data_IF_801661153844
#
_entry.id   IF_801661153844
#
_cell.length_a   1.000
_cell.length_b   1.000
_cell.length_c   1.000
_cell.angle_alpha   90.00
_cell.angle_beta   90.00
_cell.angle_gamma   90.00
#
_symmetry.space_group_name_H-M   'P 1'
#
loop_
_entity.id
_entity.type
_entity.pdbx_description
1 polymer ?
#
# COMPACT_ATOMS: atom_id res chain seq x y z
N UNK A 1 -19.32 -24.53 1.05
CA UNK A 1 -20.96 -25.18 0.72
C UNK A 1 -22.12 -24.98 1.70
N UNK A 2 -23.26 -24.48 1.48
CA UNK A 2 -24.52 -24.64 2.07
C UNK A 2 -25.52 -23.77 1.10
N UNK A 3 -26.62 -24.78 0.73
CA UNK A 3 -27.79 -24.42 0.12
C UNK A 3 -28.62 -24.07 1.04
N UNK A 4 -28.99 -23.02 0.99
CA UNK A 4 -30.70 -22.31 1.19
C UNK A 4 -31.77 -23.00 0.23
N UNK A 5 -32.88 -23.39 0.94
CA UNK A 5 -33.99 -23.70 -0.03
C UNK A 5 -34.80 -22.50 -0.76
N UNK A 6 -35.19 -22.14 -2.15
CA UNK A 6 -35.45 -21.14 -2.66
C UNK A 6 -36.71 -20.98 -2.27
N UNK A 7 -37.31 -19.70 -1.94
CA UNK A 7 -39.08 -19.27 -1.90
C UNK A 7 -39.76 -19.77 -3.55
N UNK A 8 -40.60 -19.80 -3.70
CA UNK A 8 -41.68 -19.94 -4.81
C UNK A 8 -42.06 -18.31 -5.64
N UNK A 9 -41.91 -17.97 -6.33
CA UNK A 9 -42.63 -17.00 -7.41
C UNK A 9 -41.92 -15.62 -7.82
N UNK A 10 -40.70 -15.58 -7.97
CA UNK A 10 -40.12 -14.98 -8.79
C UNK A 10 -39.42 -15.19 -10.08
N UNK A 11 -39.94 -14.56 -10.83
CA UNK A 11 -39.63 -14.61 -12.44
C UNK A 11 -37.87 -14.94 -13.01
N UNK A 12 -37.40 -15.93 -13.71
CA UNK A 12 -36.41 -15.98 -13.58
C UNK A 12 -35.70 -14.31 -14.39
N UNK A 13 -34.31 -13.66 -13.43
CA UNK A 13 -33.98 -12.70 -13.95
C UNK A 13 -32.79 -13.50 -14.66
N UNK A 14 -32.68 -13.15 -16.06
CA UNK A 14 -31.51 -13.32 -16.66
C UNK A 14 -30.43 -12.91 -15.55
N UNK A 15 -29.82 -13.37 -15.09
CA UNK A 15 -28.24 -12.94 -14.13
C UNK A 15 -27.03 -13.46 -15.60
N UNK A 16 -26.56 -12.46 -16.26
CA UNK A 16 -26.10 -12.29 -16.85
C UNK A 16 -24.77 -12.30 -16.23
N UNK A 17 -23.86 -13.70 -16.48
CA UNK A 17 -22.63 -13.86 -15.52
C UNK A 17 -22.20 -13.00 -15.46
N UNK A 18 -21.73 -12.19 -13.78
CA UNK A 18 -20.94 -10.72 -14.02
C UNK A 18 -19.52 -11.73 -14.27
N UNK A 19 -18.95 -10.97 -14.75
CA UNK A 19 -16.62 -11.49 -14.61
C UNK A 19 -16.50 -10.60 -13.28
N UNK A 20 -15.85 -11.20 -12.73
CA UNK A 20 -15.27 -10.70 -11.99
C UNK A 20 -15.57 -10.75 -10.44
N UNK A 21 -15.87 -11.83 -10.06
CA UNK A 21 -16.39 -11.72 -8.29
C UNK A 21 -15.28 -11.96 -7.72
N UNK A 22 -14.21 -12.55 -8.03
CA UNK A 22 -12.61 -12.60 -7.72
C UNK A 22 -11.67 -10.70 -7.52
N UNK A 23 -11.38 -10.46 -6.65
CA UNK A 23 -10.03 -9.50 -6.09
C UNK A 23 -8.86 -10.28 -6.23
N UNK A 24 -7.80 -10.05 -7.52
CA UNK A 24 -6.54 -10.26 -6.72
C UNK A 24 -6.09 -9.35 -5.46
N UNK A 25 -4.98 -9.91 -5.06
CA UNK A 25 -4.48 -8.71 -3.84
C UNK A 25 -2.76 -9.50 -3.82
N UNK A 26 -2.66 -8.78 -4.25
CA UNK A 26 -0.58 -8.64 -3.79
C UNK A 26 -0.47 -8.32 -2.60
N UNK A 27 0.16 -9.56 -2.03
CA UNK A 27 0.40 -8.88 -0.42
C UNK A 27 2.12 -8.99 -0.66
N UNK A 28 2.60 -7.28 -0.18
CA UNK A 28 3.96 -6.63 -0.36
C UNK A 28 4.39 -6.82 0.69
N UNK A 29 5.31 -7.44 1.70
CA UNK A 29 5.60 -7.62 3.25
C UNK A 29 6.60 -6.77 2.72
N UNK A 30 6.30 -5.52 4.05
CA UNK A 30 7.24 -3.96 3.97
C UNK A 30 7.35 -3.73 5.36
N UNK A 31 8.14 -4.74 5.90
CA UNK A 31 8.85 -4.39 7.26
C UNK A 31 9.44 -3.29 7.71
N UNK A 32 9.33 -2.07 8.65
CA UNK A 32 10.15 -0.51 9.06
C UNK A 32 9.82 -0.24 10.43
N UNK A 33 8.52 0.19 9.84
CA UNK A 33 7.20 0.78 11.26
C UNK A 33 6.94 -0.28 12.31
N UNK A 34 6.87 -1.50 11.60
CA UNK A 34 6.50 -2.24 12.23
C UNK A 34 7.32 -3.92 11.94
N UNK A 35 7.29 -4.96 12.66
CA UNK A 35 7.94 -6.17 11.66
C UNK A 35 6.88 -6.51 10.73
N UNK A 36 5.72 -6.35 11.21
CA UNK A 36 4.56 -6.77 10.87
C UNK A 36 3.82 -6.32 9.41
N UNK A 37 4.25 -5.02 9.10
CA UNK A 37 3.91 -4.32 8.17
C UNK A 37 3.96 -4.81 6.62
N UNK A 38 2.88 -4.49 6.22
CA UNK A 38 2.29 -4.89 4.90
C UNK A 38 1.76 -3.68 3.46
N UNK A 39 2.22 -3.95 2.71
CA UNK A 39 1.11 -3.18 1.44
C UNK A 39 0.36 -4.03 1.13
N UNK A 40 -0.72 -3.58 -0.02
CA UNK A 40 -1.79 -4.14 -0.78
C UNK A 40 -1.62 -3.62 -2.14
N UNK A 41 -0.99 -4.26 -3.35
CA UNK A 41 -1.05 -3.93 -3.94
C UNK A 41 -2.97 -4.48 -5.09
N UNK A 42 -3.81 -3.66 -5.57
CA UNK A 42 -5.07 -4.06 -5.74
C UNK A 42 -5.29 -3.56 -6.66
N UNK A 43 -4.93 -4.31 -8.04
CA UNK A 43 -5.06 -3.68 -9.84
C UNK A 43 -3.84 -2.15 -9.79
N UNK A 44 -4.00 -1.51 -9.97
CA UNK A 44 -3.12 -0.17 -10.23
C UNK A 44 -2.91 0.57 -8.75
N UNK A 45 -3.67 -0.30 -7.84
CA UNK A 45 -3.94 0.87 -6.21
C UNK A 45 -2.53 -0.25 -5.33
N UNK A 46 -2.38 0.93 -4.58
CA UNK A 46 -1.49 0.58 -3.53
C UNK A 46 -2.00 0.78 -2.22
N UNK A 47 -2.47 -0.03 -1.45
CA UNK A 47 -2.34 0.70 0.45
C UNK A 47 -1.53 0.47 1.12
N UNK A 48 -0.69 1.67 1.30
CA UNK A 48 0.68 1.45 1.74
C UNK A 48 0.70 1.21 3.30
N UNK A 49 -0.33 1.53 3.81
CA UNK A 49 -0.80 1.73 5.77
C UNK A 49 0.47 2.83 5.93
N UNK A 50 1.61 2.60 7.46
CA UNK A 50 2.68 3.70 7.73
C UNK A 50 4.01 2.89 7.00
N UNK A 51 4.02 2.44 5.96
CA UNK A 51 5.32 2.15 5.30
C UNK A 51 5.50 3.47 4.70
N UNK A 52 4.62 3.97 3.66
CA UNK A 52 5.14 4.88 2.30
C UNK A 52 3.91 6.24 2.35
N UNK A 53 3.93 7.48 2.59
CA UNK A 53 3.09 8.37 2.73
C UNK A 53 3.31 9.23 1.71
N UNK A 54 2.20 10.41 0.81
CA UNK A 54 2.79 11.02 -0.22
C UNK A 54 4.18 12.23 -0.24
N UNK A 55 4.12 12.50 0.93
CA UNK A 55 5.11 13.35 1.62
C UNK A 55 5.71 12.79 3.11
N UNK A 56 6.45 11.58 3.05
CA UNK A 56 6.93 10.58 4.29
C UNK A 56 6.88 9.77 4.18
N UNK A 57 7.16 8.68 5.17
CA UNK A 57 7.05 7.58 5.68
C UNK A 57 6.70 7.42 7.50
N UNK A 58 6.19 6.10 7.52
CA UNK A 58 6.20 5.71 9.13
C UNK A 58 7.78 6.05 9.89
N UNK A 59 7.01 6.79 11.08
CA UNK A 59 8.09 6.80 12.19
C UNK A 59 8.90 5.05 12.45
N UNK A 60 10.47 4.94 12.89
CA UNK A 60 11.00 3.74 12.80
C UNK A 60 11.94 4.02 14.61
N UNK A 61 11.43 4.51 15.49
CA UNK A 61 11.75 4.91 16.72
C UNK A 61 10.95 3.90 17.74
N UNK A 62 10.19 3.30 17.78
CA UNK A 62 9.28 2.18 18.70
C UNK A 62 10.03 1.24 18.81
N UNK A 63 9.48 0.31 19.61
CA UNK A 63 9.61 -1.07 20.28
C UNK A 63 9.42 -2.30 19.05
N UNK A 64 10.66 -2.60 18.16
CA UNK A 64 10.10 -3.46 17.09
C UNK A 64 10.16 -2.74 15.91
N UNK A 65 10.17 -1.61 15.20
CA UNK A 65 10.61 -0.95 14.25
C UNK A 65 11.86 -0.92 14.02
N UNK A 66 12.44 -0.86 12.73
CA UNK A 66 13.91 -1.04 11.94
C UNK A 66 14.00 -0.36 10.92
N UNK A 67 15.01 0.81 11.36
CA UNK A 67 14.86 2.01 9.96
C UNK A 67 15.82 0.86 8.90
N UNK A 68 16.35 0.11 8.96
CA UNK A 68 17.22 -0.39 7.86
C UNK A 68 16.08 -1.45 7.11
N UNK A 69 15.38 -2.02 7.38
CA UNK A 69 14.15 -2.73 7.00
C UNK A 69 12.87 -1.66 6.38
N UNK A 70 12.71 -0.43 6.71
CA UNK A 70 12.28 0.40 6.23
C UNK A 70 13.23 1.43 5.23
N UNK A 71 13.85 1.19 4.73
CA UNK A 71 14.77 1.82 3.71
C UNK A 71 14.86 1.00 2.71
N UNK A 72 14.51 -0.96 2.68
CA UNK A 72 14.89 -1.48 1.88
C UNK A 72 13.35 -1.63 1.54
N UNK A 73 12.32 -1.46 2.43
CA UNK A 73 10.89 -1.71 1.95
C UNK A 73 10.17 -0.39 1.10
N UNK A 74 10.93 0.78 1.49
CA UNK A 74 11.15 2.36 0.90
C UNK A 74 11.32 2.18 -0.81
N UNK A 75 12.52 1.07 -0.88
CA UNK A 75 13.57 0.75 -2.33
C UNK A 75 12.63 -0.30 -2.98
N UNK A 76 12.03 -1.07 -2.73
CA UNK A 76 10.96 -2.01 -3.05
C UNK A 76 9.82 -1.26 -4.00
N UNK A 77 9.06 -0.47 -2.91
CA UNK A 77 8.02 0.26 -3.03
C UNK A 77 8.49 1.37 -4.08
N UNK A 78 9.31 2.22 -4.57
CA UNK A 78 10.06 2.84 -5.68
C UNK A 78 10.27 2.55 -6.61
N UNK A 79 10.13 1.29 -6.76
CA UNK A 79 10.47 0.04 -8.21
C UNK A 79 9.00 -0.01 -8.60
N UNK A 80 7.71 0.71 -8.11
CA UNK A 80 6.49 0.29 -8.53
C UNK A 80 5.98 1.60 -10.03
N UNK A 81 5.54 1.06 -10.54
CA UNK A 81 4.88 2.05 -12.04
C UNK A 81 4.99 3.30 -11.54
N UNK A 82 4.93 4.22 -12.16
CA UNK A 82 4.49 5.59 -11.91
C UNK A 82 2.84 6.11 -11.86
N UNK A 83 2.11 5.25 -12.47
CA UNK A 83 0.65 5.76 -12.83
C UNK A 83 -0.03 5.06 -11.51
N UNK A 84 0.91 3.99 -10.64
CA UNK A 84 -0.03 3.28 -9.33
C UNK A 84 -0.26 4.26 -8.35
N UNK A 85 -1.93 4.30 -8.05
CA UNK A 85 -2.16 4.35 -7.29
C UNK A 85 -1.82 4.93 -5.25
N UNK A 86 -1.49 5.57 -4.86
CA UNK A 86 -0.94 5.51 -4.04
C UNK A 86 -1.72 5.60 -2.54
N UNK A 87 -2.35 4.95 -1.95
CA UNK A 87 -3.62 4.89 -0.57
C UNK A 87 -2.76 4.68 0.74
N UNK A 88 -2.27 5.93 1.35
CA UNK A 88 -1.59 5.99 2.61
C UNK A 88 -2.36 5.69 4.07
N UNK A 89 -1.86 4.85 5.17
CA UNK A 89 -2.44 4.19 6.18
C UNK A 89 -3.34 5.37 7.17
N UNK A 90 -2.53 7.01 6.98
CA UNK A 90 -2.30 8.35 7.36
C UNK A 90 -2.32 9.40 6.67
N UNK A 91 -2.92 10.58 6.93
CA UNK A 91 -3.21 11.67 5.64
C UNK A 91 -2.24 12.64 6.73
N UNK A 92 -0.84 13.18 5.77
CA UNK A 92 -0.33 14.57 6.30
C UNK A 92 0.40 15.27 5.18
N UNK A 93 -0.14 14.97 3.91
CA UNK A 93 -0.05 16.04 2.77
C UNK A 93 -1.62 16.74 2.12
N UNK A 94 -1.68 17.44 0.93
CA UNK A 94 -2.61 18.26 1.31
C UNK A 94 -3.90 17.34 0.67
N UNK A 95 -3.53 16.41 -0.37
CA UNK A 95 -4.21 15.49 -1.28
C UNK A 95 -4.33 14.15 -0.45
N UNK A 96 -5.60 13.45 -0.61
CA UNK A 96 -5.59 11.90 0.72
C UNK A 96 -4.59 11.17 -0.12
N UNK A 97 -4.82 11.26 -1.18
CA UNK A 97 -4.33 10.21 -3.14
C UNK A 97 -3.21 10.76 -3.57
N UNK A 98 -2.09 10.40 -4.24
CA UNK A 98 -1.24 10.29 -5.48
C UNK A 98 -1.04 9.37 -5.82
N UNK A 99 -0.46 9.69 -7.10
CA UNK A 99 0.50 8.25 -8.32
C UNK A 99 1.63 8.36 -7.28
N UNK A 100 2.31 6.95 -7.78
CA UNK A 100 3.63 6.66 -7.25
C UNK A 100 4.70 7.87 -8.13
N UNK A 101 4.29 7.93 -9.41
CA UNK A 101 5.28 9.53 -10.18
C UNK A 101 5.29 10.65 -9.25
N UNK A 102 3.88 11.03 -9.09
CA UNK A 102 3.89 12.30 -7.99
C UNK A 102 4.14 12.20 -6.46
N UNK A 103 4.75 11.05 -6.28
CA UNK A 103 4.76 10.89 -4.64
C UNK A 103 6.32 10.67 -4.86
N UNK A 104 6.91 9.57 -6.02
CA UNK A 104 8.49 10.01 -5.73
C UNK A 104 8.92 11.49 -6.27
N UNK A 105 8.59 12.33 -7.35
CA UNK A 105 8.94 13.82 -7.61
C UNK A 105 8.30 14.33 -6.14
N UNK A 106 7.71 14.30 -5.17
CA UNK A 106 7.95 15.05 -4.18
C UNK A 106 8.12 14.60 -2.55
N UNK A 107 7.98 13.32 -2.36
CA UNK A 107 8.96 12.52 -1.28
C UNK A 107 10.11 12.49 -1.13
N UNK A 108 10.97 13.35 0.21
CA UNK A 108 11.82 13.27 0.65
C UNK A 108 12.94 12.04 0.45
N UNK A 109 12.32 11.11 1.47
CA UNK A 109 12.70 9.79 1.76
C UNK A 109 12.98 8.75 0.62
N UNK A 110 11.87 8.87 -0.55
CA UNK A 110 12.39 8.30 -2.13
C UNK A 110 13.29 8.81 -2.79
N UNK A 111 13.82 9.78 -2.47
CA UNK A 111 15.06 10.01 -3.08
C UNK A 111 16.41 10.21 -2.44
N UNK A 112 16.44 9.69 -1.12
CA UNK A 112 17.49 9.44 -0.24
C UNK A 112 17.71 8.27 -0.65
N UNK A 113 19.02 7.79 -1.29
CA UNK A 113 19.79 6.76 -2.29
C UNK A 113 20.54 6.23 -1.19
N UNK A 114 21.29 6.30 0.14
CA UNK A 114 22.53 5.84 1.24
C UNK A 114 21.07 5.52 2.08
N UNK A 115 21.84 4.11 2.83
CA UNK A 115 21.48 4.16 4.15
C UNK A 115 22.01 4.57 5.23
N UNK A 116 23.14 5.29 5.41
CA UNK A 116 23.47 6.18 6.18
C UNK A 116 23.06 7.38 6.65
N UNK A 117 22.80 8.12 5.21
CA UNK A 117 21.54 9.54 5.41
C UNK A 117 20.35 9.31 5.90
N UNK A 118 20.12 8.21 5.72
CA UNK A 118 18.61 7.81 5.69
C UNK A 118 18.48 7.35 7.32
N UNK A 119 19.13 6.59 7.67
CA UNK A 119 19.39 7.00 9.52
C UNK A 119 19.76 8.14 10.09
N UNK A 120 20.41 8.62 9.66
CA UNK A 120 20.56 10.00 10.21
C UNK A 120 19.23 10.87 10.11
N UNK A 121 18.54 10.49 9.49
CA UNK A 121 17.49 11.58 9.22
C UNK A 121 16.11 10.56 10.47
N UNK A 122 16.03 9.43 10.64
CA UNK A 122 15.00 8.78 11.10
C UNK A 122 15.74 8.49 12.30
N UNK A 123 16.52 8.40 12.99
CA UNK A 123 16.87 8.73 14.63
C UNK A 123 17.82 9.70 15.20
#
# INVERSE_FOLDING_TARGET
>A
MRVTPGRPGRQPVHRRAEPDRDIEVEFLHTPGHTPGSQCFRIRNTLVSGDTLFIQGCGRVDLPGSDPEAMFASLRKLAALPDDTLLLPGHHYSEAPNATMGETKAQNAYLRIDDLATFKQIML
#
